data_IF_090474998965
#
_entry.id   IF_090474998965
#
_cell.length_a   1.000
_cell.length_b   1.000
_cell.length_c   1.000
_cell.angle_alpha   90.00
_cell.angle_beta   90.00
_cell.angle_gamma   90.00
#
_symmetry.space_group_name_H-M   'P 1'
#
loop_
_entity.id
_entity.type
_entity.pdbx_description
1 polymer ?
#
# COMPACT_ATOMS: atom_id res chain seq x y z
N UNK A 1 42.09 2.44 14.89
CA UNK A 1 42.09 2.46 13.59
C UNK A 1 40.61 1.73 12.99
N UNK A 2 39.54 2.56 12.62
CA UNK A 2 38.36 2.01 12.17
C UNK A 2 38.10 0.64 11.46
N UNK A 3 37.73 -0.07 11.64
CA UNK A 3 37.06 -0.91 10.53
C UNK A 3 35.63 -0.58 10.63
N UNK A 4 35.56 0.70 9.29
CA UNK A 4 33.91 0.48 8.54
C UNK A 4 33.90 -0.65 8.06
N UNK A 5 33.51 -1.80 8.37
CA UNK A 5 32.96 -2.52 7.33
C UNK A 5 32.52 -2.15 6.35
N UNK A 6 32.43 -1.97 5.44
CA UNK A 6 31.98 -1.33 3.90
C UNK A 6 30.23 -2.31 3.84
N UNK A 7 29.16 -1.67 4.69
CA UNK A 7 27.88 -1.54 4.35
C UNK A 7 27.38 -1.11 2.92
N UNK A 8 28.52 -1.63 1.83
CA UNK A 8 27.94 -0.87 0.57
C UNK A 8 27.25 -1.32 -0.20
N UNK A 9 25.93 -1.22 0.27
CA UNK A 9 24.76 -0.62 -0.40
C UNK A 9 24.38 -1.34 -1.61
N UNK A 10 23.92 -2.53 -1.65
CA UNK A 10 23.98 -2.99 -3.74
C UNK A 10 23.48 -1.70 -4.38
N UNK A 11 23.25 -1.57 -5.63
CA UNK A 11 22.60 -0.61 -6.60
C UNK A 11 21.47 -0.81 -6.15
N UNK A 12 20.54 0.29 -6.23
CA UNK A 12 19.33 -0.24 -6.03
C UNK A 12 18.59 0.10 -4.50
N UNK A 13 19.99 -0.54 -3.95
CA UNK A 13 19.19 -0.34 -2.47
C UNK A 13 18.84 1.21 -1.68
N UNK A 14 17.59 1.33 -1.46
CA UNK A 14 17.38 2.52 -0.66
C UNK A 14 17.25 2.55 0.60
N UNK A 15 17.93 3.75 1.11
CA UNK A 15 18.61 3.89 2.58
C UNK A 15 17.26 3.80 3.26
N UNK A 16 16.36 4.43 2.75
CA UNK A 16 14.65 4.52 3.29
C UNK A 16 14.05 3.37 4.13
N UNK A 17 14.43 2.92 5.31
CA UNK A 17 13.35 1.98 6.03
C UNK A 17 11.88 1.97 5.78
N UNK A 18 11.60 2.76 4.74
CA UNK A 18 10.35 2.64 3.84
C UNK A 18 9.90 1.85 3.23
N UNK A 19 11.03 0.88 2.81
CA UNK A 19 10.46 -0.41 2.20
C UNK A 19 10.27 -1.10 3.19
N UNK A 20 8.77 -1.92 3.50
CA UNK A 20 8.96 -2.71 4.13
C UNK A 20 9.25 -4.55 4.28
N UNK A 21 9.40 -4.71 3.28
CA UNK A 21 9.94 -5.84 2.62
C UNK A 21 11.11 -5.50 1.80
N UNK A 22 12.30 -5.84 1.58
CA UNK A 22 12.87 -5.40 0.62
C UNK A 22 13.26 -6.77 0.06
N UNK A 23 12.56 -7.84 -0.18
CA UNK A 23 13.22 -9.14 -0.26
C UNK A 23 11.57 -8.80 -1.87
N UNK A 24 10.74 -8.72 -1.56
CA UNK A 24 9.33 -8.08 -2.80
C UNK A 24 9.86 -6.87 -3.60
N UNK A 25 9.92 -6.78 -4.77
CA UNK A 25 10.00 -5.42 -5.67
C UNK A 25 8.54 -5.26 -5.81
N UNK A 26 7.18 -6.13 -4.99
CA UNK A 26 6.33 -5.34 -5.27
C UNK A 26 5.57 -4.86 -3.63
N UNK A 27 7.03 -4.83 -2.76
CA UNK A 27 6.11 -4.12 -2.02
C UNK A 27 7.23 -2.97 -1.82
N UNK A 28 6.46 -1.92 -1.60
CA UNK A 28 7.86 -0.56 -2.15
C UNK A 28 6.73 0.68 -1.46
N UNK A 29 7.09 1.69 -1.09
CA UNK A 29 6.50 2.73 -1.18
C UNK A 29 6.18 3.24 -2.56
N UNK A 30 4.76 3.63 -2.30
CA UNK A 30 4.03 4.15 -3.54
C UNK A 30 3.37 2.60 -4.33
N UNK A 31 4.20 1.52 -4.06
CA UNK A 31 3.10 0.23 -4.96
C UNK A 31 1.65 0.09 -4.71
N UNK A 32 0.56 -0.44 -5.65
CA UNK A 32 -0.36 -0.54 -5.47
C UNK A 32 -1.06 -1.58 -4.54
N UNK A 33 -1.83 -1.45 -3.72
CA UNK A 33 -2.43 -2.66 -2.63
C UNK A 33 -3.22 -3.09 -3.37
N UNK A 34 -3.32 -4.37 -2.97
CA UNK A 34 -4.08 -5.60 -3.50
C UNK A 34 -5.17 -5.70 -2.31
N UNK A 35 -6.03 -5.99 -2.56
CA UNK A 35 -6.95 -5.91 -1.81
C UNK A 35 -7.47 -7.42 -1.17
N UNK A 36 -7.18 -7.19 0.04
CA UNK A 36 -8.14 -8.87 0.61
C UNK A 36 -6.70 -9.70 1.06
N UNK A 37 -5.62 -9.50 0.68
CA UNK A 37 -4.44 -10.40 1.34
C UNK A 37 -3.85 -10.06 2.41
N UNK A 38 -4.26 -8.47 3.49
CA UNK A 38 -3.81 -8.09 5.02
C UNK A 38 -2.39 -7.70 4.53
N UNK A 39 -1.71 -7.20 3.65
CA UNK A 39 -0.33 -7.01 3.03
C UNK A 39 -0.39 -5.19 2.68
N UNK A 40 0.44 -4.69 3.27
CA UNK A 40 0.50 -3.41 3.07
C UNK A 40 1.59 -3.76 2.28
N UNK A 41 1.36 -3.60 0.74
CA UNK A 41 2.36 -3.10 -0.14
C UNK A 41 2.88 -2.31 -0.19
N UNK A 42 1.97 -0.97 -0.31
CA UNK A 42 2.66 0.58 -0.53
C UNK A 42 3.41 1.04 1.01
N UNK A 43 3.81 0.33 1.86
CA UNK A 43 4.89 0.06 3.21
C UNK A 43 4.26 2.09 3.74
N UNK A 44 2.82 2.29 3.82
CA UNK A 44 2.70 3.22 4.54
C UNK A 44 2.10 3.04 5.94
N UNK A 45 2.26 1.81 6.27
CA UNK A 45 1.71 1.74 7.65
C UNK A 45 -0.26 0.95 7.89
N UNK A 46 -0.58 0.82 6.56
CA UNK A 46 -2.04 0.37 6.73
C UNK A 46 -2.69 -0.67 5.43
N UNK A 47 -2.77 -1.86 5.62
CA UNK A 47 -2.79 -2.73 4.39
C UNK A 47 -3.84 -3.07 3.98
N UNK A 48 -4.91 -3.39 2.82
CA UNK A 48 -5.52 -3.33 2.12
C UNK A 48 -6.13 -1.74 2.05
N UNK A 49 -5.87 -0.49 2.34
CA UNK A 49 -6.27 0.59 1.89
C UNK A 49 -6.43 1.23 0.33
N UNK A 50 -7.49 2.11 0.48
CA UNK A 50 -8.41 2.14 -0.94
C UNK A 50 -8.36 1.37 -2.03
N UNK A 51 -8.78 0.28 -0.99
CA UNK A 51 -9.98 -0.98 -1.65
C UNK A 51 -11.14 -0.77 -1.14
N UNK A 52 -11.46 -0.09 -2.42
CA UNK A 52 -12.92 0.28 -2.82
C UNK A 52 -13.42 -1.59 -2.76
N UNK A 53 -13.82 -1.51 -1.66
CA UNK A 53 -14.84 -2.61 -1.42
C UNK A 53 -16.19 -1.74 -1.98
N UNK A 54 -16.55 -2.06 -3.55
CA UNK A 54 -17.46 -2.00 -3.89
C UNK A 54 -18.69 -2.61 -3.17
N UNK A 55 -18.70 -2.20 -2.07
CA UNK A 55 -20.37 -2.15 -1.30
C UNK A 55 -20.96 -0.67 -2.30
N UNK A 56 -21.01 -1.42 -3.40
CA UNK A 56 -22.00 -0.37 -4.04
C UNK A 56 -23.45 -0.65 -3.03
N UNK A 57 -23.27 -0.05 -1.67
CA UNK A 57 -24.32 0.59 -0.87
C UNK A 57 -24.19 2.46 -1.01
N UNK A 58 -23.74 2.86 -3.10
CA UNK A 58 -24.35 3.21 -3.41
C UNK A 58 -25.95 3.23 -3.55
N UNK A 59 -26.88 2.58 -2.71
CA UNK A 59 -28.00 3.04 -2.28
C UNK A 59 -28.37 4.40 -2.33
N UNK A 60 -27.96 5.11 -3.22
CA UNK A 60 -28.87 6.21 -3.82
C UNK A 60 -30.14 6.53 -3.17
N UNK A 61 -30.19 6.82 -2.35
CA UNK A 61 -31.40 7.37 -1.93
C UNK A 61 -31.57 8.70 -2.39
N UNK A 62 -31.95 8.38 -3.84
CA UNK A 62 -32.27 9.70 -4.68
C UNK A 62 -32.97 9.39 -5.64
N UNK A 63 -34.14 8.54 -5.51
CA UNK A 63 -35.44 8.42 -6.27
C UNK A 63 -36.52 8.95 -5.38
N UNK A 64 -37.05 9.95 -5.66
CA UNK A 64 -38.59 10.31 -5.38
C UNK A 64 -39.67 9.53 -5.77
N UNK A 65 -39.94 8.90 -5.27
CA UNK A 65 -41.09 8.24 -5.39
C UNK A 65 -42.74 8.82 -5.28
N UNK A 66 -43.38 9.55 -6.17
CA UNK A 66 -44.64 9.50 -6.22
C UNK A 66 -45.40 10.94 -6.05
N UNK A 67 -45.14 11.96 -7.17
CA UNK A 67 -46.63 12.58 -7.39
C UNK A 67 -47.77 11.72 -7.20
N UNK A 68 -48.62 12.02 -6.35
CA UNK A 68 -50.28 12.47 -6.12
C UNK A 68 -50.70 12.53 -5.18
#
# INVERSE_FOLDING_TARGET
MNSRQSCRRPYGYVANSTDCNDASRRINPGASEVCGDNIDQNCNGIADEQCTVNNDDDDERDDERDDD
#
